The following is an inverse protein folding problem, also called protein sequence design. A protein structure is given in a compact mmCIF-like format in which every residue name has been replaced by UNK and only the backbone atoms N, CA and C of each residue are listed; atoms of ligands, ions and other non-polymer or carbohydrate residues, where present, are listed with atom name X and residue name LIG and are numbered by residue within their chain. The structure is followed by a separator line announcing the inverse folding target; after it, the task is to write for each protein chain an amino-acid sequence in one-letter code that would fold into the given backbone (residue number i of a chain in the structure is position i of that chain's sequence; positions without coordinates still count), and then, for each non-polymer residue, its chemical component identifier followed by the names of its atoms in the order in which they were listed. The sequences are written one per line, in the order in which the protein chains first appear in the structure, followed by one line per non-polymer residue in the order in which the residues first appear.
data_IF_013141969546
#
_entry.id   IF_013141969546
#
_cell.length_a   1.000
_cell.length_b   1.000
_cell.length_c   1.000
_cell.angle_alpha   90.00
_cell.angle_beta   90.00
_cell.angle_gamma   90.00
#
_symmetry.space_group_name_H-M   'P 1'
#
loop_
_entity.id
_entity.type
_entity.pdbx_description
1 polymer ?
#
# COMPACT_ATOMS: atom_id res chain seq x y z
N UNK A 1 7.01 -27.30 21.56
CA UNK A 1 6.95 -27.10 20.13
C UNK A 1 7.31 -25.25 20.20
N UNK A 2 8.24 -25.42 19.29
CA UNK A 2 8.67 -23.74 19.16
C UNK A 2 7.88 -23.01 18.56
N UNK A 3 8.06 -21.50 17.88
CA UNK A 3 6.61 -20.67 17.11
C UNK A 3 6.20 -21.27 16.06
N UNK A 4 7.66 -21.87 15.08
CA UNK A 4 7.38 -22.41 13.85
C UNK A 4 6.87 -23.53 13.97
N UNK A 5 6.90 -24.80 14.70
CA UNK A 5 5.85 -26.10 14.86
C UNK A 5 4.72 -25.72 15.24
N UNK A 6 4.69 -24.84 16.36
CA UNK A 6 3.34 -24.58 16.15
C UNK A 6 2.49 -23.80 15.33
N UNK A 7 2.73 -22.87 14.79
CA UNK A 7 2.15 -22.08 13.38
C UNK A 7 1.99 -22.95 12.37
N UNK A 8 2.78 -23.49 12.13
CA UNK A 8 2.76 -24.73 10.87
C UNK A 8 1.83 -25.87 11.28
N UNK A 9 1.38 -26.20 12.46
CA UNK A 9 0.39 -26.84 13.02
C UNK A 9 -0.98 -26.31 12.63
N UNK A 10 -1.37 -25.19 13.34
CA UNK A 10 -2.55 -24.56 13.47
C UNK A 10 -2.95 -23.41 12.70
N UNK A 11 -1.77 -22.68 12.01
CA UNK A 11 -2.47 -21.88 10.91
C UNK A 11 -2.61 -22.77 9.47
N UNK A 12 -3.22 -22.44 8.53
CA UNK A 12 -3.52 -22.57 7.04
C UNK A 12 -2.11 -22.28 6.44
N UNK A 13 -1.49 -23.38 5.74
CA UNK A 13 -0.47 -23.06 5.09
C UNK A 13 -0.27 -22.22 4.04
N UNK A 14 -0.95 -20.88 3.98
CA UNK A 14 -1.18 -20.52 2.87
C UNK A 14 0.13 -18.97 2.56
N UNK A 15 0.73 -18.90 3.73
CA UNK A 15 1.93 -18.09 4.03
C UNK A 15 3.08 -18.78 4.08
N UNK A 16 3.25 -20.11 3.83
CA UNK A 16 4.91 -20.98 3.84
C UNK A 16 5.34 -20.48 2.80
N UNK A 17 5.10 -20.50 1.22
CA UNK A 17 6.03 -19.79 0.74
C UNK A 17 6.65 -18.36 0.56
N UNK A 18 6.13 -17.91 1.33
CA UNK A 18 7.00 -16.28 1.67
C UNK A 18 7.69 -15.80 2.77
N UNK A 19 7.72 -17.11 3.94
CA UNK A 19 8.01 -16.73 5.17
C UNK A 19 9.74 -16.88 5.10
N UNK A 20 10.01 -15.35 5.98
CA UNK A 20 11.27 -16.01 6.46
C UNK A 20 11.77 -17.09 7.22
N UNK A 21 12.84 -17.72 7.84
CA UNK A 21 12.97 -18.80 8.45
C UNK A 21 12.92 -18.28 9.98
N UNK A 22 12.45 -17.35 10.09
CA UNK A 22 12.67 -16.26 11.44
C UNK A 22 12.08 -16.37 12.71
N UNK A 23 11.96 -16.30 13.70
CA UNK A 23 10.73 -16.43 14.44
C UNK A 23 11.10 -14.65 15.47
N UNK A 24 10.45 -13.60 15.20
CA UNK A 24 10.83 -12.08 15.71
C UNK A 24 9.90 -12.05 17.15
N UNK A 25 10.72 -11.50 17.65
CA UNK A 25 9.93 -11.69 18.88
C UNK A 25 10.21 -10.28 20.18
N UNK A 26 10.64 -9.42 19.28
CA UNK A 26 11.13 -7.42 19.67
C UNK A 26 11.08 -7.23 18.40
N UNK A 27 10.97 -5.38 18.47
CA UNK A 27 10.86 -4.70 17.53
C UNK A 27 11.03 -3.28 17.97
N UNK A 28 11.81 -2.48 17.00
CA UNK A 28 12.14 -1.36 17.59
C UNK A 28 12.63 -0.10 16.44
N UNK A 29 12.18 0.94 16.24
CA UNK A 29 12.59 1.90 15.10
C UNK A 29 12.41 0.95 13.74
N UNK A 30 14.22 0.94 13.16
CA UNK A 30 13.84 0.38 11.61
C UNK A 30 14.54 -1.08 12.11
N UNK A 31 14.29 -1.44 13.03
CA UNK A 31 14.73 -2.86 13.56
C UNK A 31 14.15 -3.84 14.02
N UNK A 32 14.24 -5.16 13.52
CA UNK A 32 13.32 -6.46 13.88
C UNK A 32 14.63 -7.10 15.17
N UNK A 33 14.02 -8.21 16.06
CA UNK A 33 14.66 -8.70 16.85
C UNK A 33 14.70 -10.18 16.93
N UNK A 34 15.04 -11.77 15.89
CA UNK A 34 14.82 -13.03 16.53
C UNK A 34 14.50 -13.47 17.90
N UNK A 35 14.44 -15.00 18.12
CA UNK A 35 14.35 -15.52 19.51
C UNK A 35 15.85 -16.09 19.60
N UNK A 36 17.04 -15.65 18.59
CA UNK A 36 18.12 -15.95 19.25
C UNK A 36 18.79 -14.66 19.53
N UNK A 37 17.91 -13.26 19.73
CA UNK A 37 18.76 -12.27 20.04
C UNK A 37 19.33 -11.38 18.52
N UNK A 38 19.36 -12.16 17.92
CA UNK A 38 19.87 -11.21 16.27
C UNK A 38 19.14 -10.29 16.11
N UNK A 39 19.82 -9.39 15.62
CA UNK A 39 19.08 -7.86 14.90
C UNK A 39 19.06 -7.81 13.07
N UNK A 40 17.86 -7.60 12.86
CA UNK A 40 17.77 -7.10 11.31
C UNK A 40 17.18 -6.00 10.85
N UNK A 41 18.21 -4.79 10.22
CA UNK A 41 17.27 -3.79 9.34
C UNK A 41 16.27 -4.37 8.86
N UNK A 42 15.50 -4.24 9.18
CA UNK A 42 13.73 -4.08 8.34
C UNK A 42 13.42 -2.80 7.11
N UNK A 43 14.11 -3.04 6.30
CA UNK A 43 13.57 -2.55 4.51
C UNK A 43 12.69 -3.23 4.20
N UNK A 44 12.08 -3.79 4.61
CA UNK A 44 10.47 -4.13 4.15
C UNK A 44 9.43 -3.93 4.64
N UNK A 45 9.63 -3.00 5.89
CA UNK A 45 8.26 -2.50 6.91
C UNK A 45 6.80 -3.46 6.93
N UNK A 46 7.17 -4.87 7.04
CA UNK A 46 5.92 -5.71 7.03
C UNK A 46 5.27 -5.36 6.09
N UNK A 47 5.63 -5.21 4.39
CA UNK A 47 4.75 -5.02 3.32
C UNK A 47 4.58 -3.81 3.62
N UNK A 48 5.26 -2.81 3.99
CA UNK A 48 5.22 -1.04 3.81
C UNK A 48 4.06 -0.81 4.60
N UNK A 49 3.55 -1.59 5.76
CA UNK A 49 3.02 -1.44 6.72
C UNK A 49 3.84 -0.54 8.01
N UNK A 50 4.31 -0.53 8.72
CA UNK A 50 5.25 0.10 9.34
C UNK A 50 5.81 1.28 9.22
N UNK A 51 5.19 2.29 8.59
CA UNK A 51 5.59 3.48 7.83
C UNK A 51 6.06 4.20 9.03
N UNK A 52 5.94 4.11 10.28
CA UNK A 52 6.62 5.22 11.42
C UNK A 52 7.66 4.09 11.87
N UNK A 53 8.37 2.95 11.39
CA UNK A 53 9.41 2.26 12.03
C UNK A 53 8.46 1.41 13.39
N UNK A 54 9.37 0.40 14.02
CA UNK A 54 8.47 -0.46 14.93
C UNK A 54 8.42 0.47 16.14
N UNK A 55 6.91 0.14 16.83
CA UNK A 55 6.89 0.61 18.23
C UNK A 55 7.08 1.98 19.03
N UNK A 56 6.78 2.66 17.45
CA UNK A 56 6.99 4.62 17.61
C UNK A 56 6.54 4.69 19.01
N UNK A 57 7.04 5.29 20.01
CA UNK A 57 6.94 5.58 21.39
C UNK A 57 5.43 6.76 21.72
N UNK A 58 5.58 7.63 20.70
CA UNK A 58 4.13 8.64 20.54
C UNK A 58 2.95 7.20 20.22
N UNK A 59 3.21 6.74 19.14
CA UNK A 59 2.44 5.82 18.23
C UNK A 59 1.81 4.96 19.81
N UNK A 60 3.04 4.17 20.58
CA UNK A 60 2.54 3.03 21.49
C UNK A 60 1.58 4.00 22.73
N UNK A 61 1.93 5.18 22.55
CA UNK A 61 1.35 5.85 24.40
C UNK A 61 -0.08 6.22 23.31
N UNK A 62 -0.12 6.71 22.24
CA UNK A 62 -1.53 7.02 21.99
C UNK A 62 -2.14 5.91 21.98
N UNK A 63 -1.93 4.74 21.10
CA UNK A 63 -2.79 3.42 21.39
C UNK A 63 -3.19 3.10 22.81
N UNK A 64 -2.18 2.94 23.81
CA UNK A 64 -2.19 2.63 25.34
C UNK A 64 -3.10 3.41 25.72
N UNK A 65 -3.03 4.92 26.17
CA UNK A 65 -3.94 6.05 26.36
C UNK A 65 -6.08 5.72 25.85
N UNK A 66 -5.82 5.10 24.36
CA UNK A 66 -7.19 5.08 24.22
C UNK A 66 -7.87 3.88 24.26
N UNK A 67 -6.90 2.58 24.35
CA UNK A 67 -7.31 1.71 25.05
C UNK A 67 -7.62 1.44 26.47
N UNK A 68 -7.40 2.16 27.23
CA UNK A 68 -7.27 2.31 29.03
C UNK A 68 -8.35 3.69 29.13
N UNK A 69 -9.02 4.35 27.91
CA UNK A 69 -10.28 5.34 28.24
C UNK A 69 -12.07 4.72 27.23
N UNK A 70 -11.34 4.27 26.25
CA UNK A 70 -12.93 4.04 25.25
C UNK A 70 -11.91 2.90 24.56
N UNK A 71 -11.96 1.68 24.61
CA UNK A 71 -11.24 0.63 23.48
C UNK A 71 -12.36 0.57 22.18
N UNK A 72 -13.80 0.52 22.29
CA UNK A 72 -14.92 -0.07 21.21
C UNK A 72 -16.19 0.36 21.95
N UNK A 73 -17.06 1.35 20.95
CA UNK A 73 -18.40 0.93 20.07
C UNK A 73 -17.95 1.16 19.17
N UNK A 74 -19.53 0.50 18.69
CA UNK A 74 -19.91 0.85 16.89
C UNK A 74 -20.23 1.75 16.09
N UNK A 75 -20.48 2.42 15.30
CA UNK A 75 -20.39 3.65 14.60
C UNK A 75 -22.12 4.07 15.05
N UNK A 76 -22.80 3.51 15.78
CA UNK A 76 -23.52 4.40 16.47
C UNK A 76 -23.89 5.60 17.33
N UNK A 77 -22.80 5.79 17.88
CA UNK A 77 -22.77 7.05 18.75
C UNK A 77 -21.20 7.32 17.16
N UNK A 78 -21.34 9.25 18.11
CA UNK A 78 -20.36 9.77 17.34
C UNK A 78 -18.72 9.50 18.35
N UNK A 79 -17.78 9.59 17.95
CA UNK A 79 -16.61 9.48 18.70
C UNK A 79 -15.14 10.31 18.47
N UNK A 80 -14.94 11.20 18.70
CA UNK A 80 -14.07 12.31 18.69
C UNK A 80 -12.76 11.96 18.46
N UNK A 81 -12.00 10.65 19.07
CA UNK A 81 -11.12 10.52 17.82
C UNK A 81 -11.41 10.06 16.14
N UNK A 82 -12.25 9.64 16.27
CA UNK A 82 -12.82 8.83 14.80
C UNK A 82 -12.63 10.34 13.90
N UNK A 83 -13.56 11.56 14.36
CA UNK A 83 -13.57 12.70 13.98
C UNK A 83 -12.24 13.32 13.09
N UNK A 84 -11.38 13.42 14.40
CA UNK A 84 -10.14 13.90 14.28
C UNK A 84 -9.24 13.27 13.28
N UNK A 85 -9.27 11.50 13.39
CA UNK A 85 -8.94 10.68 12.59
C UNK A 85 -9.56 11.20 11.05
N UNK A 86 -10.73 11.34 10.81
CA UNK A 86 -11.25 11.27 9.33
C UNK A 86 -10.83 13.11 8.85
N UNK A 87 -10.37 14.10 9.84
CA UNK A 87 -10.68 15.50 9.29
C UNK A 87 -8.91 15.02 8.88
N UNK A 88 -7.44 14.67 9.72
CA UNK A 88 -6.65 14.58 8.96
C UNK A 88 -6.38 13.75 7.76
N UNK A 89 -7.09 12.36 7.56
CA UNK A 89 -7.07 12.26 6.35
C UNK A 89 -7.73 13.42 5.35
N UNK A 90 -8.46 13.91 5.20
CA UNK A 90 -9.37 14.61 4.68
C UNK A 90 -8.37 15.72 4.03
N UNK A 91 -7.81 16.60 5.01
CA UNK A 91 -6.91 17.12 5.04
C UNK A 91 -6.13 17.47 4.17
N UNK A 92 -5.62 15.90 3.77
CA UNK A 92 -4.15 15.71 3.15
C UNK A 92 -3.90 14.68 2.50
N UNK A 93 -5.30 14.21 1.66
CA UNK A 93 -5.57 13.54 0.43
C UNK A 93 -6.34 14.19 -0.77
N UNK A 94 -5.70 15.10 -1.74
CA UNK A 94 -6.10 15.68 -2.78
C UNK A 94 -7.20 17.16 -2.39
N UNK A 95 -8.11 16.81 -3.37
CA UNK A 95 -9.43 17.59 -2.86
C UNK A 95 -10.61 16.84 -2.34
N UNK A 96 -10.26 15.84 -1.40
CA UNK A 96 -11.29 14.51 -1.27
C UNK A 96 -12.34 15.13 -0.25
N UNK A 97 -13.22 14.88 0.27
CA UNK A 97 -14.45 15.81 0.68
C UNK A 97 -14.87 14.74 1.96
N UNK A 98 -15.11 13.51 1.59
CA UNK A 98 -15.39 12.56 3.06
C UNK A 98 -14.74 11.15 3.08
N UNK A 99 -14.53 10.22 4.20
CA UNK A 99 -14.09 9.55 3.95
C UNK A 99 -14.91 7.86 4.78
N UNK A 100 -14.56 7.01 4.44
CA UNK A 100 -15.40 5.91 4.73
C UNK A 100 -14.35 5.12 5.54
N UNK A 101 -13.97 4.13 6.74
CA UNK A 101 -13.43 3.53 7.34
C UNK A 101 -13.74 1.87 7.17
N UNK A 102 -13.13 1.27 7.13
CA UNK A 102 -12.78 -0.40 7.35
C UNK A 102 -12.03 -0.78 7.97
N UNK A 103 -11.78 -2.15 7.60
CA UNK A 103 -10.26 -2.85 8.55
C UNK A 103 -9.41 -3.25 7.60
N UNK A 104 -9.70 -2.99 6.23
CA UNK A 104 -8.42 -3.82 5.51
C UNK A 104 -8.77 -2.70 3.87
N UNK A 105 -7.36 -3.26 3.00
CA UNK A 105 -7.34 -2.60 1.88
C UNK A 105 -8.21 -3.32 0.86
N UNK A 106 -8.16 -4.56 0.99
CA UNK A 106 -9.46 -5.75 0.35
C UNK A 106 -11.13 -5.01 0.30
N UNK A 107 -11.52 -4.82 1.92
CA UNK A 107 -12.67 -3.91 2.22
C UNK A 107 -12.76 -2.41 1.77
N UNK A 108 -11.15 -2.20 1.35
CA UNK A 108 -11.55 -0.45 1.19
C UNK A 108 -11.66 -0.75 -0.47
N UNK A 109 -11.51 -1.67 -0.97
CA UNK A 109 -11.37 -2.16 -2.89
C UNK A 109 -12.87 -2.22 -2.99
N UNK A 110 -13.91 -3.27 -1.84
CA UNK A 110 -15.14 -3.35 -2.27
C UNK A 110 -16.25 -2.20 -2.33
N UNK A 111 -15.52 -1.74 -1.73
CA UNK A 111 -16.36 -0.50 -0.73
C UNK A 111 -16.48 0.92 -1.89
N UNK A 112 -15.25 0.87 -2.14
CA UNK A 112 -14.78 1.66 -4.03
C UNK A 112 -15.55 1.38 -5.02
N UNK A 113 -15.39 -0.02 -5.19
CA UNK A 113 -16.29 -0.90 -6.42
C UNK A 113 -17.74 -0.09 -5.86
N UNK A 114 -18.42 -0.95 -4.94
CA UNK A 114 -19.81 -0.22 -4.68
C UNK A 114 -20.51 0.99 -4.73
N UNK A 115 -19.39 2.02 -4.36
CA UNK A 115 -19.75 3.57 -4.81
C UNK A 115 -19.53 3.71 -5.89
N UNK A 116 -18.90 3.38 -6.89
CA UNK A 116 -18.13 3.64 -8.44
C UNK A 116 -19.77 3.08 -8.66
N UNK A 117 -20.26 1.93 -8.52
CA UNK A 117 -21.41 2.00 -9.42
C UNK A 117 -22.39 2.00 -9.24
N UNK A 118 -22.31 2.44 -7.95
CA UNK A 118 -23.97 3.27 -7.02
C UNK A 118 -24.08 4.95 -7.94
N UNK A 119 -22.86 5.39 -8.33
CA UNK A 119 -22.17 6.94 -8.06
C UNK A 119 -22.61 6.93 -9.99
N UNK A 120 -22.60 5.71 -10.75
CA UNK A 120 -22.87 5.59 -12.37
C UNK A 120 -24.16 4.82 -12.88
N UNK A 121 -24.74 4.26 -11.85
CA UNK A 121 -25.58 3.29 -12.54
C UNK A 121 -24.92 2.34 -13.46
N UNK A 122 -23.56 1.78 -13.88
CA UNK A 122 -22.78 1.06 -14.51
C UNK A 122 -22.54 -0.06 -13.83
N UNK A 123 -21.93 -1.17 -14.59
CA UNK A 123 -21.47 -2.59 -13.99
C UNK A 123 -20.17 -2.66 -14.52
N UNK A 124 -19.63 -2.28 -15.07
CA UNK A 124 -17.92 -2.74 -15.60
C UNK A 124 -17.37 -1.73 -14.87
N UNK A 125 -15.71 -2.60 -14.45
CA UNK A 125 -14.67 -2.06 -13.69
C UNK A 125 -13.29 -2.25 -15.05
N UNK A 126 -12.66 -1.32 -15.09
CA UNK A 126 -11.44 -1.48 -15.76
C UNK A 126 -10.44 -1.70 -14.48
N UNK A 127 -9.56 -2.74 -15.23
CA UNK A 127 -8.35 -2.82 -13.96
C UNK A 127 -7.51 -3.15 -14.92
N UNK A 128 -5.70 -3.26 -14.18
CA UNK A 128 -4.84 -3.06 -15.10
C UNK A 128 -4.64 -4.20 -14.61
N UNK A 129 -3.91 -5.44 -16.10
CA UNK A 129 -2.97 -6.28 -15.61
C UNK A 129 -1.90 -6.18 -14.49
N UNK A 130 -1.97 -7.08 -13.90
CA UNK A 130 -0.82 -7.23 -12.97
C UNK A 130 -0.85 -5.99 -11.73
N UNK A 131 -1.91 -5.47 -11.37
CA UNK A 131 -2.36 -5.03 -10.27
C UNK A 131 -3.39 -5.81 -9.12
N UNK A 132 -2.57 -5.79 -7.84
CA UNK A 132 -3.07 -6.37 -6.87
C UNK A 132 -4.23 -5.57 -5.86
N UNK A 133 -5.06 -6.14 -5.19
CA UNK A 133 -6.29 -4.99 -5.13
C UNK A 133 -6.73 -5.78 -3.64
N UNK A 134 -6.67 -6.99 -3.46
CA UNK A 134 -6.95 -8.10 -2.56
C UNK A 134 -7.36 -9.10 -2.98
N UNK A 135 -7.96 -10.08 -1.70
CA UNK A 135 -8.22 -11.34 -1.86
C UNK A 135 -9.79 -12.28 -1.29
N UNK A 136 -10.44 -10.50 -0.83
CA UNK A 136 -11.63 -10.94 -1.12
C UNK A 136 -12.22 -11.07 -3.01
N UNK A 137 -13.60 -11.80 -2.90
CA UNK A 137 -14.28 -12.14 -3.65
C UNK A 137 -14.19 -10.91 -5.17
N UNK A 138 -15.09 -9.62 -4.46
CA UNK A 138 -14.80 -8.49 -4.93
C UNK A 138 -13.40 -7.97 -5.64
N UNK A 139 -12.06 -7.91 -4.28
CA UNK A 139 -11.25 -7.53 -4.71
C UNK A 139 -10.53 -8.11 -5.43
N UNK A 140 -10.46 -9.85 -5.45
CA UNK A 140 -9.79 -10.44 -6.19
C UNK A 140 -10.38 -10.56 -7.94
N UNK A 141 -11.50 -9.75 -7.91
CA UNK A 141 -12.26 -9.59 -9.04
C UNK A 141 -11.57 -8.95 -9.98
N UNK A 142 -11.38 -7.66 -9.34
CA UNK A 142 -10.71 -6.43 -9.98
C UNK A 142 -8.64 -6.93 -10.19
N UNK A 143 -8.24 -8.16 -9.10
CA UNK A 143 -6.53 -8.16 -9.34
C UNK A 143 -6.38 -8.93 -10.76
N UNK A 144 -5.17 -7.83 -11.31
CA UNK A 144 -4.90 -8.29 -12.58
C UNK A 144 -4.06 -9.52 -12.73
N UNK A 145 -3.85 -10.15 -11.31
CA UNK A 145 -3.16 -11.98 -11.21
C UNK A 145 -4.10 -12.86 -12.07
N UNK A 146 -4.24 -13.22 -13.23
CA UNK A 146 -4.71 -14.71 -13.75
C UNK A 146 -4.59 -15.94 -12.84
N UNK A 147 -3.37 -16.04 -12.35
CA UNK A 147 -3.33 -17.15 -11.53
C UNK A 147 -3.82 -17.68 -10.53
N UNK A 148 -4.38 -16.23 -9.64
CA UNK A 148 -4.95 -15.68 -8.29
C UNK A 148 -6.04 -16.11 -8.69
N UNK A 149 -6.57 -15.60 -9.42
CA UNK A 149 -8.46 -15.78 -9.84
C UNK A 149 -8.68 -17.35 -10.30
N UNK A 150 -7.80 -17.98 -11.32
CA UNK A 150 -7.70 -19.50 -11.71
C UNK A 150 -8.13 -20.31 -10.44
N UNK A 151 -7.94 -20.02 -9.50
CA UNK A 151 -7.90 -21.09 -8.16
C UNK A 151 -9.77 -21.09 -8.17
N UNK A 152 -10.25 -20.73 -9.13
CA UNK A 152 -11.50 -20.34 -8.64
C UNK A 152 -12.49 -20.60 -9.67
N UNK A 153 -13.26 -21.86 -9.72
CA UNK A 153 -14.30 -22.67 -10.19
C UNK A 153 -15.32 -21.70 -11.19
N UNK A 154 -15.20 -19.88 -10.60
CA UNK A 154 -16.44 -19.29 -11.22
C UNK A 154 -15.66 -18.28 -11.84
N UNK A 155 -16.31 -17.91 -13.37
CA UNK A 155 -15.74 -16.34 -13.76
C UNK A 155 -15.53 -15.41 -12.75
N UNK A 156 -14.96 -15.21 -11.81
CA UNK A 156 -15.04 -14.07 -10.42
C UNK A 156 -14.75 -12.58 -11.13
N UNK A 157 -14.07 -12.18 -12.44
CA UNK A 157 -14.12 -11.30 -12.97
C UNK A 157 -15.02 -10.80 -14.65
N UNK A 158 -16.42 -11.66 -14.19
CA UNK A 158 -17.05 -11.21 -15.73
C UNK A 158 -17.52 -9.62 -15.70
N UNK A 159 -16.87 -9.02 -14.84
CA UNK A 159 -17.41 -7.72 -14.87
C UNK A 159 -16.17 -6.32 -15.07
N UNK A 160 -15.13 -7.05 -15.26
CA UNK A 160 -14.06 -6.42 -14.92
C UNK A 160 -13.13 -6.38 -16.73
N UNK A 161 -12.92 -5.32 -17.00
CA UNK A 161 -12.04 -5.08 -18.37
C UNK A 161 -10.41 -4.96 -17.43
N UNK A 162 -9.96 -6.07 -18.32
CA UNK A 162 -8.57 -5.94 -18.10
C UNK A 162 -7.66 -4.91 -19.39
N UNK A 163 -6.56 -4.86 -19.29
CA UNK A 163 -5.66 -3.52 -19.70
C UNK A 163 -4.00 -2.85 -18.95
N UNK A 164 -3.60 -3.40 -19.86
CA UNK A 164 -1.85 -2.40 -19.43
C UNK A 164 -1.91 -1.37 -19.09
N UNK A 165 -1.05 -1.52 -18.16
CA UNK A 165 -0.86 -0.12 -17.49
C UNK A 165 0.37 0.45 -18.23
N UNK A 166 -0.44 2.07 -18.81
CA UNK A 166 0.10 2.86 -19.89
C UNK A 166 -0.66 2.71 -21.33
N UNK A 167 -1.49 2.00 -21.34
CA UNK A 167 -2.24 1.71 -22.47
C UNK A 167 -3.83 2.24 -22.73
N UNK A 168 -3.82 3.47 -23.23
CA UNK A 168 -4.64 4.77 -23.50
C UNK A 168 -5.32 3.98 -24.58
N UNK A 169 -4.77 3.60 -25.83
CA UNK A 169 -5.76 3.07 -26.86
C UNK A 169 -6.26 2.01 -26.00
N UNK A 170 -6.23 0.76 -25.85
CA UNK A 170 -6.74 0.14 -25.50
C UNK A 170 -7.81 0.34 -24.54
N UNK A 171 -7.83 1.72 -23.54
CA UNK A 171 -9.06 1.59 -22.64
C UNK A 171 -10.04 2.85 -23.51
N UNK A 172 -9.62 3.54 -25.15
CA UNK A 172 -10.26 4.21 -25.72
C UNK A 172 -11.38 2.98 -27.05
N UNK A 173 -10.85 1.82 -26.71
CA UNK A 173 -11.56 1.15 -27.87
C UNK A 173 -12.68 0.49 -27.00
N UNK A 174 -12.62 0.53 -25.26
CA UNK A 174 -13.59 -0.31 -24.66
C UNK A 174 -14.96 1.03 -24.72
N UNK A 175 -16.34 0.46 -24.94
CA UNK A 175 -17.89 1.14 -24.39
C UNK A 175 -17.60 1.59 -23.22
N UNK A 176 -17.56 2.54 -22.78
CA UNK A 176 -17.12 3.73 -22.10
C UNK A 176 -18.71 3.36 -21.52
N UNK A 177 -20.02 3.45 -21.76
CA UNK A 177 -21.26 3.63 -21.58
C UNK A 177 -21.87 2.58 -20.29
N UNK A 178 -20.92 1.74 -20.20
CA UNK A 178 -21.00 0.68 -19.28
C UNK A 178 -19.95 0.59 -18.56
N UNK A 179 -19.11 1.25 -18.44
CA UNK A 179 -17.81 1.36 -17.55
C UNK A 179 -18.30 2.31 -15.92
N UNK A 180 -18.44 1.75 -15.02
CA UNK A 180 -18.67 2.61 -13.63
C UNK A 180 -17.27 3.15 -13.58
N UNK A 181 -16.04 2.25 -13.16
CA UNK A 181 -14.88 2.83 -12.97
C UNK A 181 -13.66 2.58 -13.37
N UNK A 182 -12.64 3.29 -13.42
CA UNK A 182 -11.04 2.93 -13.81
C UNK A 182 -10.33 2.52 -12.62
N UNK A 183 -10.27 1.27 -11.89
CA UNK A 183 -9.17 1.33 -10.95
C UNK A 183 -7.70 0.42 -11.38
N UNK A 184 -6.66 1.77 -10.60
CA UNK A 184 -5.50 1.26 -10.67
C UNK A 184 -4.37 1.43 -9.25
N UNK A 185 -3.30 0.49 -9.43
CA UNK A 185 -2.24 0.62 -8.45
C UNK A 185 -1.72 1.79 -9.46
N UNK A 186 -1.47 3.09 -8.81
CA UNK A 186 -0.52 4.12 -9.79
C UNK A 186 1.00 3.88 -10.25
N UNK A 187 1.67 2.69 -9.06
CA UNK A 187 2.52 2.22 -8.98
C UNK A 187 2.06 0.66 -8.37
N UNK A 188 1.90 -0.44 -9.74
CA UNK A 188 1.94 -1.90 -9.63
C UNK A 188 3.16 -2.26 -8.51
N UNK A 189 3.15 -2.45 -7.28
CA UNK A 189 4.19 -2.72 -6.65
C UNK A 189 4.78 -4.03 -6.23
N UNK A 190 3.47 -5.11 -6.67
CA UNK A 190 3.66 -6.53 -6.16
C UNK A 190 4.46 -7.26 -7.49
N UNK A 191 4.19 -6.44 -8.71
CA UNK A 191 4.88 -6.89 -10.17
C UNK A 191 6.30 -6.50 -9.93
N UNK A 192 6.78 -6.09 -9.21
CA UNK A 192 8.20 -5.28 -9.05
C UNK A 192 7.93 -3.73 -9.53
N UNK A 193 7.21 -2.93 -8.71
CA UNK A 193 7.05 -1.57 -8.94
C UNK A 193 7.08 -0.93 -9.96
N UNK A 194 6.50 -0.94 -11.25
CA UNK A 194 6.13 -1.17 -12.15
C UNK A 194 5.01 0.48 -12.33
N UNK A 195 5.27 1.40 -13.34
CA UNK A 195 4.86 2.57 -13.33
C UNK A 195 4.63 2.94 -14.77
N UNK A 196 3.51 3.88 -15.15
CA UNK A 196 3.91 4.59 -16.29
C UNK A 196 4.05 6.11 -16.50
N UNK A 197 4.16 6.32 -17.70
CA UNK A 197 4.60 7.92 -17.89
C UNK A 197 3.62 9.17 -16.74
N UNK A 198 4.06 10.67 -16.99
CA UNK A 198 3.33 11.19 -16.35
C UNK A 198 1.84 11.45 -17.38
N UNK A 199 2.35 11.16 -18.95
CA UNK A 199 0.93 11.55 -19.47
C UNK A 199 0.12 10.49 -19.64
N UNK A 200 0.54 9.70 -19.25
CA UNK A 200 -0.65 8.55 -19.32
C UNK A 200 -1.50 8.52 -18.36
N UNK A 201 -0.89 8.86 -16.80
CA UNK A 201 -2.37 9.43 -15.90
C UNK A 201 -2.83 10.89 -16.54
N UNK A 202 -2.34 11.58 -16.43
CA UNK A 202 -3.32 12.88 -17.40
C UNK A 202 -4.22 12.54 -18.60
N UNK A 203 -3.90 11.65 -19.36
CA UNK A 203 -4.71 11.38 -20.26
C UNK A 203 -5.42 10.31 -19.73
N UNK A 204 -5.77 9.98 -18.69
CA UNK A 204 -6.53 8.69 -17.99
C UNK A 204 -7.19 9.27 -17.56
N UNK A 205 -7.10 10.52 -16.57
CA UNK A 205 -8.21 11.36 -16.10
C UNK A 205 -9.17 12.06 -16.92
N UNK A 206 -8.34 12.51 -17.75
CA UNK A 206 -9.04 13.50 -19.05
C UNK A 206 -10.18 12.08 -19.75
N UNK A 207 -9.61 10.76 -19.90
CA UNK A 207 -10.64 9.83 -20.73
C UNK A 207 -12.12 9.99 -19.48
N UNK A 208 -11.59 9.86 -18.07
CA UNK A 208 -12.38 9.59 -16.82
C UNK A 208 -13.58 10.17 -17.07
N UNK A 209 -13.29 11.79 -17.27
CA UNK A 209 -13.68 12.83 -17.10
C UNK A 209 -14.58 13.12 -18.62
N UNK A 210 -14.03 12.87 -19.44
CA UNK A 210 -14.98 12.70 -21.03
C UNK A 210 -16.02 11.72 -20.95
N UNK A 211 -15.80 10.80 -20.62
CA UNK A 211 -16.85 9.81 -20.49
C UNK A 211 -17.70 9.52 -19.07
N UNK A 212 -17.62 10.74 -18.48
CA UNK A 212 -18.00 10.23 -16.65
C UNK A 212 -18.10 8.97 -16.26
N UNK A 213 -16.62 8.29 -15.81
CA UNK A 213 -16.46 7.67 -14.97
C UNK A 213 -15.46 7.80 -13.79
N UNK A 214 -15.42 6.54 -13.20
CA UNK A 214 -15.17 6.97 -11.99
C UNK A 214 -13.26 6.54 -12.13
N UNK A 215 -12.47 7.56 -11.34
CA UNK A 215 -11.14 7.12 -11.64
C UNK A 215 -10.95 6.46 -9.84
N UNK A 216 -10.80 5.62 -9.66
CA UNK A 216 -9.92 5.18 -8.62
C UNK A 216 -8.51 5.00 -8.14
N UNK A 217 -7.61 5.64 -7.46
CA UNK A 217 -6.31 4.75 -7.36
C UNK A 217 -6.36 4.46 -6.02
N UNK A 218 -5.72 3.28 -6.04
CA UNK A 218 -5.48 2.16 -5.23
C UNK A 218 -3.79 2.64 -4.64
N UNK A 219 -4.16 3.70 -3.47
CA UNK A 219 -3.27 4.09 -2.40
C UNK A 219 -2.87 3.58 -1.30
N UNK A 220 -3.47 2.06 -1.15
CA UNK A 220 -2.44 1.09 -0.20
C UNK A 220 -1.61 1.14 0.33
N UNK A 221 -0.73 1.11 -0.38
CA UNK A 221 0.99 0.91 -0.98
C UNK A 221 1.58 2.14 -1.13
N UNK A 222 1.08 3.58 -2.26
CA UNK A 222 1.89 4.27 -2.39
C UNK A 222 1.39 5.91 -1.38
N UNK A 223 0.34 5.46 -0.89
CA UNK A 223 0.12 6.63 0.19
C UNK A 223 0.65 6.54 1.40
N UNK A 224 0.09 8.03 2.30
CA UNK A 224 1.06 7.84 3.68
C UNK A 224 1.98 8.48 3.74
N UNK A 225 2.98 8.49 2.68
CA UNK A 225 4.36 9.60 2.71
C UNK A 225 5.41 8.54 2.21
N UNK A 226 4.35 7.26 1.62
CA UNK A 226 5.79 6.02 0.98
C UNK A 226 6.30 6.79 -0.16
N UNK A 227 6.21 7.89 -0.89
CA UNK A 227 6.72 8.03 -2.21
C UNK A 227 7.59 9.36 -1.84
N UNK A 228 7.38 9.97 -0.95
CA UNK A 228 7.53 11.51 -0.47
C UNK A 228 6.89 12.48 -0.33
N UNK A 229 5.37 11.87 -0.96
CA UNK A 229 4.56 12.96 -0.79
C UNK A 229 3.38 12.46 0.13
N UNK A 230 2.68 12.64 0.59
CA UNK A 230 1.14 12.19 1.08
C UNK A 230 0.57 11.28 0.25
N UNK A 231 -0.38 11.49 -1.12
CA UNK A 231 -0.41 10.67 -2.03
C UNK A 231 0.23 10.90 -3.41
N UNK A 232 0.46 9.61 -3.87
CA UNK A 232 1.31 9.54 -5.19
C UNK A 232 0.93 10.68 -6.18
N UNK A 233 -0.44 10.73 -6.61
CA UNK A 233 -0.78 12.00 -8.00
C UNK A 233 -0.41 13.27 -7.48
N UNK A 234 -0.40 13.32 -6.41
CA UNK A 234 0.38 14.77 -6.15
C UNK A 234 1.68 14.93 -7.38
N UNK A 235 2.61 14.14 -7.35
CA UNK A 235 3.67 14.03 -8.29
C UNK A 235 2.81 14.51 -9.70
N UNK A 236 2.23 14.25 -9.77
CA UNK A 236 1.76 14.67 -11.67
C UNK A 236 0.88 15.51 -11.41
N UNK A 237 0.30 16.58 -10.40
CA UNK A 237 -0.69 17.09 -10.24
C UNK A 237 -2.21 16.80 -10.53
N UNK A 238 -2.19 15.26 -9.92
CA UNK A 238 -3.40 14.48 -10.42
C UNK A 238 -4.64 14.70 -9.71
N UNK A 239 -5.32 14.18 -9.31
CA UNK A 239 -6.20 13.80 -8.42
C UNK A 239 -7.75 12.68 -8.83
N UNK A 240 -7.63 11.60 -8.25
CA UNK A 240 -9.03 10.70 -8.88
C UNK A 240 -10.20 11.19 -8.33
N UNK A 241 -10.95 10.53 -8.46
CA UNK A 241 -12.49 10.50 -7.46
C UNK A 241 -12.57 9.98 -6.69
N UNK A 242 -11.73 8.69 -5.95
CA UNK A 242 -11.76 7.71 -4.96
C UNK A 242 -10.63 7.66 -5.02
N UNK A 243 -10.28 7.75 -3.46
CA UNK A 243 -9.05 6.78 -2.90
C UNK A 243 -9.37 5.67 -2.10
N UNK A 244 -8.26 4.26 -2.38
CA UNK A 244 -8.07 3.51 -1.02
C UNK A 244 -7.25 3.58 -0.62
N UNK A 245 -7.16 3.50 0.84
CA UNK A 245 -6.19 3.26 1.37
C UNK A 245 -6.03 2.71 2.56
N UNK A 246 -4.74 1.83 3.10
CA UNK A 246 -4.95 0.78 4.64
C UNK A 246 -2.69 0.92 4.85
N UNK A 247 -2.87 -0.54 4.67
CA UNK A 247 -1.36 -0.50 5.39
C UNK A 247 -0.59 0.47 6.51
N UNK A 248 0.18 1.47 5.97
CA UNK A 248 0.45 2.57 6.52
C UNK A 248 -0.39 3.63 7.00
N UNK A 249 -1.36 3.29 6.53
CA UNK A 249 -2.50 4.49 7.57
C UNK A 249 -2.22 4.14 8.70
N UNK A 250 -2.48 3.10 9.48
CA UNK A 250 -2.27 2.90 10.94
C UNK A 250 -1.47 2.11 11.51
N UNK A 251 -0.12 2.44 10.99
CA UNK A 251 1.16 2.21 11.40
C UNK A 251 1.44 0.66 11.84
N UNK A 252 0.73 -0.02 11.54
CA UNK A 252 0.54 -1.36 11.97
C UNK A 252 -1.00 -1.88 12.81
N UNK A 253 -1.50 -1.05 12.84
CA UNK A 253 -2.82 -1.52 13.48
C UNK A 253 -3.79 -1.60 12.35
N UNK A 254 -4.76 -3.02 12.11
CA UNK A 254 -5.45 -2.95 11.03
C UNK A 254 -6.56 -2.37 10.66
N UNK A 255 -6.65 -1.05 9.59
CA UNK A 255 -7.50 -0.38 9.28
C UNK A 255 -7.16 -0.09 8.08
N UNK A 256 -8.55 0.12 7.36
CA UNK A 256 -8.22 0.34 5.68
C UNK A 256 -10.03 1.74 5.56
N UNK A 257 -8.98 2.39 4.66
CA UNK A 257 -10.14 3.89 4.12
C UNK A 257 -10.52 3.77 2.83
N UNK A 258 -11.48 4.49 2.26
CA UNK A 258 -12.03 5.06 1.17
C UNK A 258 -12.13 6.35 1.76
N UNK A 259 -11.48 7.52 0.79
CA UNK A 259 -11.87 8.76 0.46
C UNK A 259 -12.38 8.85 -0.71
N UNK A 260 -13.02 10.27 -1.16
CA UNK A 260 -14.14 10.16 -1.89
C UNK A 260 -14.11 12.13 -2.16
N UNK A 261 -14.28 12.68 -3.26
CA UNK A 261 -14.38 13.51 -3.67
C UNK A 261 -16.10 14.08 -3.15
N UNK A 262 -16.23 15.35 -3.45
CA UNK A 262 -17.43 15.83 -3.13
C UNK A 262 -18.71 15.28 -4.09
N UNK A 263 -18.10 15.28 -5.44
CA UNK A 263 -19.11 14.84 -6.22
C UNK A 263 -19.43 13.61 -5.85
N UNK A 264 -18.52 12.64 -5.70
CA UNK A 264 -18.73 10.99 -5.79
C UNK A 264 -19.36 10.79 -3.82
N UNK A 265 -18.75 11.90 -2.88
CA UNK A 265 -19.79 11.67 -1.26
C UNK A 265 -21.44 12.25 -1.55
N UNK A 266 -21.52 12.97 -2.35
CA UNK A 266 -22.90 13.39 -2.73
C UNK A 266 -23.96 12.27 -2.97
N UNK A 267 -23.61 11.06 -3.56
CA UNK A 267 -24.00 10.10 -4.55
C UNK A 267 -24.49 9.15 -3.09
N UNK A 268 -23.86 8.99 -1.81
CA UNK A 268 -23.68 7.94 -1.21
C UNK A 268 -25.13 8.30 -0.04
N UNK A 269 -25.49 7.41 0.55
CA UNK A 269 -26.74 7.48 1.26
C UNK A 269 -26.55 6.72 2.70
N UNK A 270 -27.01 7.16 3.83
CA UNK A 270 -27.42 6.02 4.55
C UNK A 270 -27.80 4.69 4.76
N UNK A 271 -26.85 3.89 4.87
CA UNK A 271 -27.48 2.63 5.02
C UNK A 271 -26.96 1.57 3.49
N UNK A 272 -25.73 2.37 2.66
CA UNK A 272 -25.01 2.18 1.18
C UNK A 272 -23.97 1.05 1.74
N UNK A 273 -23.29 1.36 3.22
CA UNK A 273 -22.20 1.02 3.25
C UNK A 273 -22.54 1.20 4.82
N UNK A 274 -21.67 0.12 5.60
CA UNK A 274 -21.55 -0.41 6.79
C UNK A 274 -20.05 -1.21 7.04
N UNK A 275 -20.05 -1.07 8.30
CA UNK A 275 -19.16 -2.15 9.25
C UNK A 275 -18.67 -1.73 10.66
N UNK A 276 -19.01 -3.27 11.60
CA UNK A 276 -18.91 -3.15 12.62
C UNK A 276 -17.67 -2.32 13.34
N UNK A 277 -16.73 -2.53 12.99
CA UNK A 277 -14.94 -2.34 13.29
C UNK A 277 -14.85 -1.07 12.74
N UNK A 278 -14.84 -1.11 11.58
CA UNK A 278 -14.17 0.07 10.81
C UNK A 278 -14.50 1.55 11.62
N UNK A 279 -13.16 2.43 11.43
CA UNK A 279 -13.20 3.72 12.33
C UNK A 279 -13.18 3.73 13.61
N UNK A 280 -13.17 1.97 14.11
CA UNK A 280 -13.45 1.98 15.99
C UNK A 280 -12.24 2.86 16.61
N UNK A 281 -12.80 3.19 17.86
CA UNK A 281 -11.55 4.17 18.28
C UNK A 281 -10.08 4.05 18.42
N UNK A 282 -9.84 2.73 18.66
CA UNK A 282 -8.53 1.79 18.45
C UNK A 282 -7.92 2.01 16.97
N UNK A 283 -8.83 2.01 16.34
CA UNK A 283 -8.53 2.28 14.47
C UNK A 283 -8.04 3.59 14.75
N UNK A 284 -9.10 4.39 14.93
CA UNK A 284 -8.90 5.89 14.83
C UNK A 284 -7.74 6.92 15.16
N UNK A 285 -7.41 6.25 16.54
CA UNK A 285 -6.42 6.92 17.51
C UNK A 285 -5.05 6.43 16.93
N UNK A 286 -4.84 5.06 16.15
CA UNK A 286 -3.70 4.46 15.36
C UNK A 286 -3.77 5.81 14.33
N UNK A 287 -4.80 5.82 13.11
CA UNK A 287 -4.59 6.61 12.36
C UNK A 287 -4.08 7.99 12.68
N UNK A 288 -5.16 9.09 13.55
CA UNK A 288 -4.39 9.91 14.30
C UNK A 288 -3.06 10.38 14.28
N UNK A 289 -2.64 9.44 15.33
CA UNK A 289 -1.16 9.34 15.47
C UNK A 289 -0.13 9.05 14.71
N UNK A 290 -0.53 8.46 13.45
CA UNK A 290 0.49 8.01 12.53
C UNK A 290 0.34 9.47 11.58
N UNK A 291 -0.85 10.28 11.47
CA UNK A 291 -0.75 11.50 10.42
C UNK A 291 -0.25 12.16 11.30
N UNK A 292 -0.09 12.89 12.26
CA UNK A 292 0.57 13.19 13.51
C UNK A 292 2.23 13.71 13.79
N UNK A 293 2.60 12.20 14.03
CA UNK A 293 3.62 11.71 13.48
C UNK A 293 4.37 11.80 12.32
N UNK A 294 3.70 11.87 10.88
CA UNK A 294 4.34 11.56 9.88
C UNK A 294 4.54 13.29 9.68
N UNK A 295 3.66 14.19 9.76
CA UNK A 295 3.70 15.68 10.03
C UNK A 295 4.87 15.89 10.87
N UNK A 296 4.46 16.04 12.19
CA UNK A 296 5.67 16.50 13.38
C UNK A 296 6.43 16.15 13.13
N UNK A 297 7.10 14.97 12.18
CA UNK A 297 9.10 14.47 12.45
C UNK A 297 9.10 15.11 10.83
N UNK A 298 8.47 15.46 9.77
CA UNK A 298 8.92 15.78 8.74
C UNK A 298 9.14 14.78 7.44
N UNK A 299 8.37 13.42 8.12
CA UNK A 299 8.61 12.56 7.57
C UNK A 299 8.23 12.19 5.98
N UNK A 300 7.63 12.90 5.65
CA UNK A 300 7.15 13.17 3.82
C UNK A 300 8.30 13.82 3.13
N UNK A 301 8.87 14.60 3.97
CA UNK A 301 10.37 15.49 3.24
C UNK A 301 11.18 14.89 3.04
N UNK A 302 11.33 13.99 4.57
CA UNK A 302 12.42 13.33 4.56
C UNK A 302 12.56 12.05 3.82
N UNK A 303 11.80 11.66 3.34
CA UNK A 303 11.44 10.53 2.22
C UNK A 303 12.23 10.88 0.91
N UNK A 304 11.33 12.36 0.51
CA UNK A 304 11.57 13.24 -0.44
C UNK A 304 12.86 13.30 -1.10
N UNK A 305 13.55 14.06 0.64
CA UNK A 305 15.42 14.35 0.05
C UNK A 305 16.34 13.47 0.11
N UNK A 306 15.97 12.14 1.23
CA UNK A 306 16.92 11.04 1.29
C UNK A 306 16.73 9.94 -0.15
N UNK A 307 15.48 9.37 -0.52
CA UNK A 307 15.85 8.49 -1.35
C UNK A 307 16.14 9.21 -2.77
N UNK A 308 16.28 10.18 -2.99
CA UNK A 308 16.68 10.93 -4.03
C UNK A 308 18.38 10.40 -4.10
N UNK A 309 18.87 10.49 -2.81
CA UNK A 309 20.16 9.90 -3.09
C UNK A 309 20.67 8.66 -3.12
N UNK A 310 19.41 7.61 -2.72
CA UNK A 310 19.56 6.27 -2.07
C UNK A 310 19.10 5.98 -3.55
N UNK A 311 17.97 6.29 -5.27
CA UNK A 311 17.98 5.83 -6.06
C UNK A 311 19.58 6.08 -6.57
N UNK A 312 19.76 7.49 -6.55
CA UNK A 312 21.19 8.06 -7.22
C UNK A 312 21.79 6.42 -7.40
N UNK A 313 22.83 6.05 -5.79
CA UNK A 313 23.28 5.28 -5.41
C UNK A 313 23.23 3.76 -5.85
N UNK A 314 21.87 3.17 -5.55
CA UNK A 314 20.92 2.11 -6.32
C UNK A 314 21.86 2.39 -8.14
N UNK A 315 21.25 2.96 -8.68
CA UNK A 315 21.98 3.81 -10.22
C UNK A 315 23.65 3.67 -10.67
N UNK A 316 24.25 3.75 -9.83
CA UNK A 316 25.49 2.70 -10.05
C UNK A 316 25.58 1.76 -10.06
N UNK A 317 24.81 0.80 -9.47
CA UNK A 317 24.79 -0.83 -9.61
C UNK A 317 24.46 -1.28 -10.68
N UNK A 318 24.21 -0.28 -11.95
CA UNK A 318 23.34 -0.63 -12.89
C UNK A 318 24.38 -0.81 -14.05
N UNK A 319 24.52 -2.05 -14.35
CA UNK A 319 25.44 -2.72 -15.79
C UNK A 319 26.68 -3.39 -14.41
N UNK A 320 26.44 -3.29 -13.10
CA UNK A 320 27.58 -4.41 -12.23
C UNK A 320 26.35 -5.22 -11.46
N UNK A 321 25.42 -5.44 -11.64
CA UNK A 321 24.64 -6.81 -11.27
C UNK A 321 23.10 -6.53 -11.12
N UNK A 322 22.75 -5.32 -11.26
CA UNK A 322 21.85 -4.44 -11.19
C UNK A 322 20.86 -4.09 -12.75
N UNK A 323 19.95 -4.29 -12.83
CA UNK A 323 19.73 -3.76 -14.56
C UNK A 323 19.05 -2.89 -14.30
N UNK A 324 17.85 -2.74 -13.26
CA UNK A 324 17.25 -1.22 -13.45
C UNK A 324 16.68 -1.03 -12.31
N UNK A 325 16.55 0.42 -11.73
CA UNK A 325 15.80 0.75 -10.71
C UNK A 325 14.87 1.62 -10.57
N UNK A 326 13.82 1.32 -10.27
CA UNK A 326 12.15 1.59 -10.30
C UNK A 326 11.68 2.41 -9.11
N UNK A 327 10.29 3.11 -9.48
CA UNK A 327 9.48 3.31 -8.15
C UNK A 327 9.86 4.92 -7.82
N UNK A 328 9.27 5.45 -6.32
CA UNK A 328 9.43 6.99 -6.05
C UNK A 328 9.24 6.67 -4.58
N UNK A 329 10.23 7.14 -4.30
CA UNK A 329 10.31 8.02 -2.66
C UNK A 329 11.08 6.54 -2.02
N UNK A 330 9.86 5.95 -0.96
CA UNK A 330 10.55 4.61 -0.45
C UNK A 330 9.83 3.45 -0.48
N UNK A 331 9.23 3.50 -2.28
CA UNK A 331 8.89 2.47 -3.09
C UNK A 331 9.32 2.13 -4.03
N UNK A 332 10.71 1.20 -3.41
CA UNK A 332 11.38 0.64 -5.12
C UNK A 332 11.53 -0.70 -5.03
N UNK A 333 11.71 -0.49 -6.41
CA UNK A 333 11.76 -1.81 -7.18
C UNK A 333 13.52 -1.90 -7.97
N UNK A 334 14.57 -3.24 -7.53
CA UNK A 334 15.66 -3.25 -7.94
C UNK A 334 15.63 -4.67 -8.50
N UNK A 335 15.57 -4.10 -10.10
CA UNK A 335 15.48 -5.56 -11.02
C UNK A 335 17.41 -5.75 -11.12
N UNK A 336 18.02 -7.16 -10.67
CA UNK A 336 19.18 -7.48 -10.62
C UNK A 336 19.05 -8.43 -12.07
N UNK A 337 20.45 -9.44 -12.51
CA UNK A 337 20.89 -10.02 -12.89
C UNK A 337 20.26 -11.68 -12.20
N UNK A 338 20.89 -11.75 -11.30
CA UNK A 338 20.32 -12.65 -10.42
C UNK A 338 19.33 -12.79 -10.06
N UNK A 339 18.62 -13.86 -9.71
CA UNK A 339 17.02 -13.82 -8.95
C UNK A 339 16.71 -13.22 -7.83
N UNK A 340 16.02 -12.63 -7.24
CA UNK A 340 16.11 -11.62 -6.43
C UNK A 340 15.37 -12.76 -4.69
N UNK A 341 15.63 -13.51 -4.73
CA UNK A 341 15.22 -14.56 -3.94
C UNK A 341 16.87 -14.97 -3.19
N UNK A 342 18.58 -14.99 -4.62
CA UNK A 342 19.23 -15.29 -3.80
C UNK A 342 19.88 -13.75 -3.71
N UNK A 343 19.53 -12.81 -4.04
CA UNK A 343 20.15 -11.60 -3.11
C UNK A 343 19.39 -11.05 -2.13
N UNK A 344 17.98 -11.64 -1.88
CA UNK A 344 17.20 -11.81 -0.53
C UNK A 344 18.11 -12.43 0.59
N UNK A 345 18.11 -13.60 0.02
CA UNK A 345 19.14 -14.24 0.91
C UNK A 345 20.49 -14.04 1.26
N UNK A 346 21.38 -13.32 0.20
CA UNK A 346 22.55 -12.57 0.43
C UNK A 346 22.76 -11.71 1.67
N UNK A 347 21.49 -10.17 1.44
CA UNK A 347 21.29 -9.56 2.40
C UNK A 347 20.84 -10.01 3.64
N UNK A 348 19.74 -10.95 3.98
CA UNK A 348 19.68 -12.06 5.46
C UNK A 348 20.69 -12.12 5.84
N UNK A 349 22.13 -12.55 5.28
CA UNK A 349 23.39 -12.77 5.99
C UNK A 349 23.65 -11.69 6.55
N UNK A 350 23.53 -10.43 6.00
CA UNK A 350 23.97 -9.55 6.70
C UNK A 350 23.16 -8.59 7.61
N UNK A 351 22.08 -9.52 7.95
CA UNK A 351 21.21 -8.90 8.88
C UNK A 351 20.02 -7.98 8.66
N UNK A 352 20.05 -7.88 7.02
CA UNK A 352 19.06 -6.53 5.88
C UNK A 352 17.74 -7.87 5.70
N UNK A 353 16.35 -6.94 5.58
CA UNK A 353 15.47 -7.81 5.14
C UNK A 353 15.20 -6.74 4.45
N UNK A 354 15.07 -7.40 3.02
CA UNK A 354 14.10 -6.90 1.89
C UNK A 354 13.13 -7.86 1.20
N UNK A 355 12.05 -7.25 0.41
CA UNK A 355 10.91 -8.48 -0.02
C UNK A 355 11.36 -8.49 -1.42
N UNK A 356 10.65 -9.75 -1.88
CA UNK A 356 10.54 -10.39 -3.03
C UNK A 356 9.32 -9.49 -3.84
N UNK A 357 9.42 -9.92 -5.48
CA UNK A 357 8.21 -9.02 -6.26
C UNK A 357 7.90 -10.57 -7.23
N UNK A 358 6.47 -10.11 -7.74
CA UNK A 358 5.93 -11.13 -8.82
C UNK A 358 6.79 -11.49 -9.86
N UNK A 359 7.47 -10.56 -10.33
CA UNK A 359 8.90 -10.39 -11.13
C UNK A 359 10.27 -11.05 -10.32
N UNK A 360 10.56 -12.47 -10.54
CA UNK A 360 11.50 -12.92 -9.94
C UNK A 360 13.30 -12.62 -9.73
N UNK A 361 13.08 -11.28 -10.89
CA UNK A 361 14.30 -10.78 -10.31
C UNK A 361 14.28 -9.33 -9.92
N UNK A 362 13.30 -8.70 -9.38
CA UNK A 362 12.93 -7.86 -8.88
C UNK A 362 13.08 -7.73 -7.17
N UNK A 363 14.30 -7.27 -5.99
CA UNK A 363 13.80 -7.39 -5.20
C UNK A 363 13.17 -6.21 -4.41
N UNK A 364 12.42 -5.50 -3.79
CA UNK A 364 11.59 -4.37 -3.12
C UNK A 364 12.46 -4.00 -1.84
N UNK A 365 11.90 -2.76 -1.55
CA UNK A 365 12.67 -1.91 -0.76
C UNK A 365 11.54 -1.08 -0.19
N UNK A 366 10.72 -1.20 0.88
CA UNK A 366 9.73 -0.90 1.43
C UNK A 366 10.12 -0.23 2.92
N UNK A 367 10.89 0.27 3.00
CA UNK A 367 11.19 0.77 4.69
C UNK A 367 10.48 1.38 5.07
N UNK A 368 10.61 1.51 6.71
CA UNK A 368 10.02 2.71 7.62
C UNK A 368 10.43 3.97 6.71
N UNK A 369 9.43 4.85 6.66
CA UNK A 369 9.63 6.56 6.94
C UNK A 369 10.85 6.88 7.14
N UNK A 370 10.81 6.93 8.83
CA UNK A 370 12.15 7.02 9.49
C UNK A 370 13.78 5.95 9.44
N UNK A 371 13.72 5.87 8.60
CA UNK A 371 14.98 5.20 8.08
C UNK A 371 15.72 6.20 7.72
N UNK A 372 17.51 6.04 8.71
CA UNK A 372 18.35 7.16 8.82
C UNK A 372 19.19 6.63 7.39
N UNK A 373 20.01 8.20 7.05
CA UNK A 373 20.93 7.66 5.97
C UNK A 373 22.09 6.83 6.60
N UNK A 374 22.47 6.75 7.61
CA UNK A 374 23.57 5.75 8.31
C UNK A 374 22.60 4.36 8.27
N UNK A 375 21.76 4.11 8.25
CA UNK A 375 21.11 2.87 8.05
C UNK A 375 20.95 2.38 6.31
N UNK A 376 20.76 3.08 5.51
CA UNK A 376 21.34 3.41 4.32
C UNK A 376 22.41 2.70 3.53
N UNK A 377 23.30 3.70 4.65
CA UNK A 377 24.87 3.20 4.36
C UNK A 377 25.41 1.67 4.58
N UNK A 378 24.38 0.85 5.62
CA UNK A 378 24.82 -0.16 5.94
C UNK A 378 24.13 -1.41 5.02
N UNK A 379 23.48 -0.95 4.59
CA UNK A 379 22.51 -1.24 3.37
C UNK A 379 23.40 -1.20 1.94
N UNK A 380 23.88 -0.06 1.59
CA UNK A 380 25.01 0.00 0.66
C UNK A 380 26.54 -0.94 0.65
N UNK A 381 26.86 -1.18 2.04
CA UNK A 381 28.13 -1.70 2.41
C UNK A 381 27.64 -3.26 1.62
N UNK A 382 26.61 -3.85 2.29
CA UNK A 382 26.06 -5.03 1.89
C UNK A 382 25.61 -5.17 0.62
N UNK A 383 25.57 -4.34 -0.23
CA UNK A 383 25.09 -4.19 -1.84
C UNK A 383 26.62 -4.32 -2.72
N UNK A 384 27.64 -3.39 -2.09
CA UNK A 384 28.80 -3.61 -2.36
C UNK A 384 29.39 -4.48 -2.16
N UNK A 385 29.60 -5.62 -1.17
CA UNK A 385 30.00 -7.02 -1.19
C UNK A 385 29.52 -7.89 -2.03
N UNK A 386 28.14 -7.72 -1.93
CA UNK A 386 27.39 -8.63 -3.09
C UNK A 386 26.97 -8.58 -4.41
N UNK A 387 27.55 -7.41 -4.78
CA UNK A 387 28.02 -7.47 -6.37
C UNK A 387 29.35 -6.69 -6.56
N UNK A 388 30.47 -7.14 -5.84
CA UNK A 388 31.78 -6.87 -6.31
C UNK A 388 32.36 -8.45 -6.92
#
# INVERSE_FOLDING_TARGET
MNSKETEDRFILPTYNNIRFPLSFVRSEGSYVEDDTGRRYLDLYGGHAVCVLGHCHPKWVEALSEQAATFDFYSNLCYCPVRAEAARLMVERCYSMHQVFFCNSGAEAIETALKIARKATGREYVVSMEEDFHGRTIGALSVTGFEKSRDLFPQNIAQWTHFIRLGDLEALDKLDASGIAAVLLEPLQSVVGVKMAGEDYYRGLRDWCDRKGVVLIFDEVQTGNGRTGKWFVGEHWGMEPDLVTTAKGLGGGYPVGAVLANEKIAATVEPGDQATTFGGGPMAAAAVAATYRIIEEEGLVEQVATLSAGVIERLGEYVGRGVEEVRGLGYLLGVRCQRPAKEIQAALLEHNILVGTSGDPQTFRLLPPLTVSASEWDLFFEALEEIFS
#
